data_IF_693277515361
#
_entry.id   IF_693277515361
#
_cell.length_a   1.000
_cell.length_b   1.000
_cell.length_c   1.000
_cell.angle_alpha   90.00
_cell.angle_beta   90.00
_cell.angle_gamma   90.00
#
_symmetry.space_group_name_H-M   'P 1'
#
loop_
_entity.id
_entity.type
_entity.pdbx_description
1 polymer ?
#
# COMPACT_ATOMS: atom_id res chain seq x y z
N UNK A 1 -14.25 -23.78 13.77
CA UNK A 1 -12.83 -22.74 13.70
C UNK A 1 -13.07 -22.30 15.00
N UNK A 2 -11.23 -22.86 15.57
CA UNK A 2 -10.67 -22.68 16.28
C UNK A 2 -11.00 -20.82 16.63
N UNK A 3 -11.49 -20.00 17.73
CA UNK A 3 -11.13 -18.95 17.95
C UNK A 3 -10.12 -17.54 17.35
N UNK A 4 -8.95 -18.72 17.68
CA UNK A 4 -7.88 -18.28 16.84
C UNK A 4 -7.71 -18.16 15.34
N UNK A 5 -8.20 -18.38 14.51
CA UNK A 5 -8.47 -18.48 13.12
C UNK A 5 -8.99 -17.53 12.62
N UNK A 6 -10.17 -16.93 13.23
CA UNK A 6 -10.88 -15.56 13.24
C UNK A 6 -10.12 -14.74 13.69
N UNK A 7 -9.49 -14.54 14.50
CA UNK A 7 -8.72 -13.60 15.18
C UNK A 7 -7.09 -13.49 14.00
N UNK A 8 -6.71 -14.15 13.18
CA UNK A 8 -5.84 -14.35 12.59
C UNK A 8 -6.43 -13.93 10.98
N UNK A 9 -7.68 -14.16 10.91
CA UNK A 9 -8.56 -13.64 9.53
C UNK A 9 -8.67 -12.27 9.40
N UNK A 10 -9.13 -12.02 10.64
CA UNK A 10 -9.49 -10.46 10.82
C UNK A 10 -8.09 -9.32 10.92
N UNK A 11 -7.02 -10.46 11.45
CA UNK A 11 -5.57 -9.38 11.38
C UNK A 11 -4.75 -9.35 9.82
N UNK A 12 -5.21 -10.56 9.14
CA UNK A 12 -4.84 -10.52 7.40
C UNK A 12 -5.73 -9.24 6.95
N UNK A 13 -6.98 -9.56 7.33
CA UNK A 13 -7.92 -8.17 6.70
C UNK A 13 -7.49 -6.86 6.99
N UNK A 14 -7.17 -6.46 8.21
CA UNK A 14 -7.14 -5.02 8.66
C UNK A 14 -5.36 -4.82 7.90
N UNK A 15 -5.03 -5.74 8.13
CA UNK A 15 -3.26 -5.05 7.43
C UNK A 15 -2.98 -5.35 5.90
N UNK A 16 -3.88 -5.77 5.33
CA UNK A 16 -4.51 -5.40 4.11
C UNK A 16 -5.19 -3.78 3.90
N UNK A 17 -6.30 -3.91 4.26
CA UNK A 17 -6.91 -2.59 3.90
C UNK A 17 -6.71 -1.02 4.72
N UNK A 18 -6.01 -1.62 6.19
CA UNK A 18 -5.60 -0.25 6.83
C UNK A 18 -4.10 0.28 6.08
N UNK A 19 -3.05 -0.75 5.24
CA UNK A 19 -2.15 -0.55 4.54
C UNK A 19 -2.04 -0.05 3.47
N UNK A 20 -3.58 -0.44 2.63
CA UNK A 20 -3.81 -0.28 1.63
C UNK A 20 -4.05 1.10 1.18
N UNK A 21 -5.23 1.20 2.46
CA UNK A 21 -5.63 2.76 2.73
C UNK A 21 -4.56 4.02 3.07
N UNK A 22 -3.87 3.78 3.56
CA UNK A 22 -2.56 4.87 4.01
C UNK A 22 -1.94 4.84 2.63
N UNK A 23 -1.37 3.69 1.81
CA UNK A 23 -0.59 3.73 0.40
C UNK A 23 -1.67 4.52 -0.49
N UNK A 24 -2.43 4.46 -0.64
CA UNK A 24 -3.10 5.31 -1.48
C UNK A 24 -3.84 7.06 -1.02
N UNK A 25 -3.48 6.52 -0.08
CA UNK A 25 -3.43 8.25 0.76
C UNK A 25 -2.18 9.15 0.40
N UNK A 26 -1.26 8.07 0.42
CA UNK A 26 0.00 8.84 -0.04
C UNK A 26 0.43 8.83 -1.45
N UNK A 27 0.17 7.80 -1.96
CA UNK A 27 0.38 8.39 -3.44
C UNK A 27 -0.69 9.65 -3.53
N UNK A 28 -1.66 9.29 -3.21
CA UNK A 28 -2.50 10.76 -3.63
C UNK A 28 -2.15 11.95 -3.54
N UNK A 29 -1.51 12.54 -2.20
CA UNK A 29 -0.50 13.30 -1.69
C UNK A 29 0.44 13.47 -2.97
N UNK A 30 1.51 12.56 -3.07
CA UNK A 30 2.84 12.78 -3.80
C UNK A 30 2.28 13.23 -5.30
N UNK A 31 1.11 12.59 -5.69
CA UNK A 31 0.88 12.82 -7.00
C UNK A 31 0.47 14.03 -7.48
N UNK A 32 -0.33 14.64 -6.61
CA UNK A 32 -0.77 16.19 -6.50
C UNK A 32 0.56 16.85 -6.71
N UNK A 33 1.81 16.76 -5.60
CA UNK A 33 2.59 17.75 -6.00
C UNK A 33 3.73 17.48 -7.39
N UNK A 34 3.65 16.26 -7.72
CA UNK A 34 3.84 15.96 -9.05
C UNK A 34 3.31 16.23 -9.84
N UNK A 35 2.32 16.74 -10.15
CA UNK A 35 1.99 17.15 -11.19
C UNK A 35 2.18 18.66 -11.25
N UNK A 36 2.04 18.97 -10.39
CA UNK A 36 1.94 20.89 -10.26
C UNK A 36 3.40 20.93 -10.87
N UNK A 37 4.42 19.63 -10.51
CA UNK A 37 5.69 20.31 -10.68
C UNK A 37 5.76 19.70 -12.37
N UNK A 38 5.01 18.39 -12.71
CA UNK A 38 5.07 18.28 -14.29
C UNK A 38 4.10 19.39 -15.25
N UNK A 39 3.40 20.39 -14.84
CA UNK A 39 3.18 21.67 -15.41
C UNK A 39 3.84 22.68 -15.91
N UNK A 40 4.72 22.70 -15.28
CA UNK A 40 5.75 23.13 -15.67
C UNK A 40 7.20 22.92 -16.29
N UNK A 41 7.35 21.52 -16.09
CA UNK A 41 8.79 20.99 -16.86
C UNK A 41 8.12 19.17 -16.75
N UNK A 42 7.56 19.14 -17.80
CA UNK A 42 6.75 17.75 -18.00
C UNK A 42 8.20 16.69 -18.60
N UNK A 43 9.41 17.27 -18.64
CA UNK A 43 10.15 16.06 -19.29
C UNK A 43 10.86 15.72 -17.46
N UNK A 44 10.00 15.84 -16.68
CA UNK A 44 10.35 15.07 -15.19
C UNK A 44 9.74 14.19 -15.07
N UNK A 45 8.79 13.84 -15.60
CA UNK A 45 7.91 12.46 -15.71
C UNK A 45 8.37 11.61 -14.99
N UNK A 46 9.31 11.03 -15.73
CA UNK A 46 9.93 9.11 -15.41
C UNK A 46 10.33 9.68 -13.82
N UNK A 47 11.04 10.59 -12.96
CA UNK A 47 11.86 10.77 -11.43
C UNK A 47 10.45 10.82 -10.76
N UNK A 48 9.35 11.87 -11.12
CA UNK A 48 7.92 11.91 -10.49
C UNK A 48 7.35 10.91 -10.49
N UNK A 49 7.02 10.53 -11.59
CA UNK A 49 6.60 8.74 -11.69
C UNK A 49 7.13 7.89 -10.32
N UNK A 50 8.52 7.67 -10.36
CA UNK A 50 8.90 7.04 -9.15
C UNK A 50 9.23 7.86 -7.85
N UNK A 51 8.81 8.67 -7.54
CA UNK A 51 7.98 9.55 -5.97
C UNK A 51 7.34 9.09 -5.86
N UNK A 52 6.61 9.40 -6.99
CA UNK A 52 4.84 9.01 -6.47
C UNK A 52 4.93 7.46 -6.14
N UNK A 53 5.56 6.65 -6.36
CA UNK A 53 5.45 5.15 -6.52
C UNK A 53 6.22 5.02 -4.85
N UNK A 54 6.91 5.95 -4.05
CA UNK A 54 7.82 5.39 -3.24
C UNK A 54 6.69 5.22 -2.21
N UNK A 55 5.22 5.71 -1.90
CA UNK A 55 4.08 5.53 -1.09
C UNK A 55 3.26 4.06 -1.09
N UNK A 56 3.82 3.75 -2.17
CA UNK A 56 3.23 2.49 -2.89
C UNK A 56 3.68 1.16 -1.93
N UNK A 57 4.33 1.04 -1.81
CA UNK A 57 5.21 0.62 -0.69
C UNK A 57 4.55 -0.03 0.36
N UNK A 58 3.75 0.74 1.09
CA UNK A 58 3.00 0.23 1.93
C UNK A 58 1.96 -0.61 1.86
N UNK A 59 0.97 -0.58 0.82
CA UNK A 59 0.52 -1.35 0.19
C UNK A 59 0.73 -3.11 -0.04
N UNK A 60 2.08 -2.82 -0.83
CA UNK A 60 3.28 -3.98 -0.84
C UNK A 60 2.94 -4.97 0.51
N UNK A 61 3.57 -4.40 1.86
CA UNK A 61 3.63 -4.75 3.02
C UNK A 61 2.38 -5.06 3.42
N UNK A 62 1.40 -4.56 3.97
CA UNK A 62 0.13 -4.69 4.50
C UNK A 62 -0.09 -5.63 3.33
N UNK A 63 -0.42 -5.83 2.19
CA UNK A 63 -0.42 -7.50 1.59
C UNK A 63 0.86 -8.59 1.57
N UNK A 64 1.65 -8.46 1.81
CA UNK A 64 2.74 -9.26 2.14
C UNK A 64 2.42 -9.64 3.20
N UNK A 65 2.02 -9.19 4.64
CA UNK A 65 1.40 -9.09 5.69
C UNK A 65 0.21 -10.17 5.77
N UNK A 66 -0.40 -10.05 5.09
CA UNK A 66 -2.15 -11.02 5.10
C UNK A 66 -1.22 -11.89 4.68
N UNK A 67 -0.96 -12.16 3.91
CA UNK A 67 -0.28 -13.54 2.59
C UNK A 67 0.40 -14.14 3.82
N UNK A 68 1.21 -13.73 4.45
CA UNK A 68 2.24 -14.53 5.70
C UNK A 68 1.31 -15.31 6.50
N UNK A 69 0.39 -14.02 7.05
CA UNK A 69 -0.57 -14.64 8.41
C UNK A 69 -1.44 -16.16 7.84
N UNK A 70 -2.06 -16.01 6.41
CA UNK A 70 -2.44 -16.95 5.86
C UNK A 70 -1.99 -17.84 5.83
N UNK A 71 -0.61 -18.82 5.71
CA UNK A 71 0.50 -19.07 5.26
C UNK A 71 0.88 -19.67 6.34
N UNK A 72 0.78 -19.04 7.46
CA UNK A 72 0.98 -19.41 8.87
C UNK A 72 0.05 -20.33 9.53
N UNK A 73 -1.30 -20.10 9.41
CA UNK A 73 -2.42 -20.16 9.80
C UNK A 73 -2.88 -22.07 9.26
N UNK A 74 -2.05 -22.15 7.74
CA UNK A 74 -2.40 -22.99 6.57
C UNK A 74 -3.98 -22.58 6.16
N UNK A 75 -3.63 -21.92 5.71
CA UNK A 75 -4.66 -21.28 4.65
C UNK A 75 -4.33 -20.89 3.66
#
# INVERSE_FOLDING_TARGET
MNIGIIYALIGAALSVFLCGIGSSVGIGYAGREANGVLSEDPDKFGTMLLLVALPGTQGVYGFLTGFLVLMKVGI
#
